data_IF_062137592327
#
_entry.id   IF_062137592327
#
_cell.length_a   1.000
_cell.length_b   1.000
_cell.length_c   1.000
_cell.angle_alpha   90.00
_cell.angle_beta   90.00
_cell.angle_gamma   90.00
#
_symmetry.space_group_name_H-M   'P 1'
#
loop_
_entity.id
_entity.type
_entity.pdbx_description
1 polymer ?
#
# COMPACT_ATOMS: atom_id res chain seq x y z
N UNK A 1 0.82 6.51 -57.37
CA UNK A 1 1.46 7.12 -56.46
C UNK A 1 0.33 7.02 -55.07
N UNK A 2 -0.13 6.30 -54.44
CA UNK A 2 -0.69 6.00 -53.25
C UNK A 2 -0.34 6.65 -51.65
N UNK A 3 -0.55 7.40 -51.20
CA UNK A 3 -0.66 8.49 -50.51
C UNK A 3 -0.89 7.39 -49.52
N UNK A 4 -0.06 6.40 -48.37
CA UNK A 4 0.14 6.36 -46.89
C UNK A 4 -0.96 6.91 -45.96
N UNK A 5 -1.65 6.62 -45.37
CA UNK A 5 -1.93 7.19 -44.35
C UNK A 5 -0.91 6.85 -43.46
N UNK A 6 -0.32 7.78 -42.86
CA UNK A 6 0.85 7.55 -41.37
C UNK A 6 -0.14 7.69 -40.77
N UNK A 7 -1.22 6.70 -40.16
CA UNK A 7 -1.66 6.49 -38.74
C UNK A 7 -0.44 7.15 -37.37
N UNK A 8 -1.09 8.48 -37.22
CA UNK A 8 -0.36 9.00 -35.53
C UNK A 8 -0.88 8.07 -34.42
N UNK A 9 -0.56 6.82 -34.42
CA UNK A 9 -0.80 6.21 -33.04
C UNK A 9 -0.11 6.67 -31.86
N UNK A 10 -0.25 7.98 -31.75
CA UNK A 10 -0.14 8.87 -30.72
C UNK A 10 -1.61 8.42 -29.86
N UNK A 11 -1.28 7.04 -29.25
CA UNK A 11 -2.19 6.39 -28.31
C UNK A 11 -1.14 6.28 -26.95
N UNK A 12 -0.62 7.83 -26.75
CA UNK A 12 -0.43 7.73 -25.71
C UNK A 12 -1.97 8.26 -24.70
N UNK A 13 -2.70 7.55 -25.03
CA UNK A 13 -4.27 7.03 -24.16
C UNK A 13 -3.47 7.82 -23.17
N UNK A 14 -4.25 8.97 -22.75
CA UNK A 14 -4.68 9.84 -21.42
C UNK A 14 -4.68 9.04 -20.81
N UNK A 15 -3.89 8.71 -19.60
CA UNK A 15 -4.53 7.57 -18.46
C UNK A 15 -5.51 8.07 -17.96
N UNK A 16 -6.72 7.60 -17.77
CA UNK A 16 -7.70 8.39 -17.12
C UNK A 16 -7.24 8.76 -15.69
N UNK A 17 -7.01 9.74 -15.46
CA UNK A 17 -6.53 10.11 -14.13
C UNK A 17 -8.11 9.33 -12.90
N UNK A 18 -9.47 9.60 -13.36
CA UNK A 18 -10.12 8.63 -12.57
C UNK A 18 -9.81 7.54 -12.37
N UNK A 19 -9.58 6.71 -13.47
CA UNK A 19 -9.42 5.38 -13.45
C UNK A 19 -7.51 5.16 -12.64
N UNK A 20 -6.58 5.93 -12.50
CA UNK A 20 -5.52 5.52 -11.67
C UNK A 20 -6.14 5.74 -10.35
N UNK A 21 -6.38 6.82 -9.74
CA UNK A 21 -6.97 7.17 -8.56
C UNK A 21 -8.41 6.23 -8.10
N UNK A 22 -8.87 5.60 -8.84
CA UNK A 22 -9.67 4.18 -8.53
C UNK A 22 -8.69 3.14 -8.16
N UNK A 23 -7.69 2.77 -9.20
CA UNK A 23 -6.61 1.98 -8.78
C UNK A 23 -5.76 1.97 -7.35
N UNK A 24 -5.62 3.11 -7.44
CA UNK A 24 -4.81 3.92 -6.22
C UNK A 24 -5.37 3.53 -4.86
N UNK A 25 -6.73 3.81 -4.80
CA UNK A 25 -7.83 3.74 -4.04
C UNK A 25 -7.50 2.39 -3.51
N UNK A 26 -8.06 0.75 -4.67
CA UNK A 26 -8.77 -0.06 -4.32
C UNK A 26 -7.01 -1.00 -3.91
N UNK A 27 -5.88 -0.37 -4.14
CA UNK A 27 -4.51 -0.70 -3.66
C UNK A 27 -3.91 0.07 -2.99
N UNK A 28 -5.02 1.14 -2.17
CA UNK A 28 -4.31 1.50 -1.05
C UNK A 28 -2.87 0.84 0.53
N UNK A 29 -3.78 -0.26 0.61
CA UNK A 29 -2.76 -1.18 1.21
C UNK A 29 -0.86 -1.14 0.99
N UNK A 30 -1.30 -1.53 -0.51
CA UNK A 30 0.37 -2.01 -0.86
C UNK A 30 0.58 -0.84 -1.43
N UNK A 31 0.26 0.02 -1.66
CA UNK A 31 0.94 1.45 -1.87
C UNK A 31 1.31 2.41 -0.88
N UNK A 32 0.68 2.61 0.17
CA UNK A 32 1.21 2.63 1.47
C UNK A 32 2.33 2.32 2.09
N UNK A 33 1.92 1.01 1.98
CA UNK A 33 3.40 -0.19 2.51
C UNK A 33 4.44 0.19 1.87
N UNK A 34 4.74 0.41 0.22
CA UNK A 34 5.55 0.33 -0.96
C UNK A 34 6.37 2.10 -0.15
N UNK A 35 5.10 3.03 -0.12
CA UNK A 35 5.89 4.49 0.04
C UNK A 35 6.35 4.20 1.32
N UNK A 36 5.49 4.11 2.29
CA UNK A 36 5.94 4.84 3.62
C UNK A 36 6.90 3.70 4.29
N UNK A 37 6.68 2.12 4.13
CA UNK A 37 7.25 1.64 5.18
C UNK A 37 5.87 0.55 5.76
N UNK A 38 6.37 -0.39 6.77
CA UNK A 38 5.24 -0.58 7.39
C UNK A 38 4.99 -0.13 7.99
N UNK A 39 3.31 0.08 8.95
CA UNK A 39 2.58 0.96 9.54
C UNK A 39 3.14 0.73 11.17
N UNK A 40 2.92 1.75 12.05
CA UNK A 40 2.54 1.30 13.55
C UNK A 40 1.72 0.26 14.06
N UNK A 41 1.77 -1.23 13.60
CA UNK A 41 1.38 -1.88 14.20
C UNK A 41 0.33 -1.84 15.69
N UNK A 42 1.10 -1.37 16.45
CA UNK A 42 0.53 -1.20 17.63
C UNK A 42 -0.52 0.16 17.70
N UNK A 43 -1.09 0.82 16.49
CA UNK A 43 -1.80 2.09 16.51
C UNK A 43 -2.83 1.55 15.54
N UNK A 44 -2.23 0.57 14.39
CA UNK A 44 -3.54 0.30 13.33
C UNK A 44 -4.22 -1.05 13.66
N UNK A 45 -5.39 -0.54 12.59
CA UNK A 45 -6.20 -1.54 12.52
C UNK A 45 -6.30 -2.16 11.27
N UNK A 46 -7.58 -2.60 10.62
CA UNK A 46 -7.94 -3.37 9.77
C UNK A 46 -8.13 -2.30 8.21
N UNK A 47 -9.10 -0.85 8.79
CA UNK A 47 -9.47 -0.14 8.09
C UNK A 47 -8.14 1.13 8.31
N UNK A 48 -7.51 0.87 9.21
CA UNK A 48 -6.56 2.38 9.13
C UNK A 48 -5.54 2.43 9.85
N UNK A 49 -3.97 2.97 8.92
CA UNK A 49 -3.03 2.62 9.11
C UNK A 49 -2.46 3.45 9.65
N UNK A 50 -1.52 3.69 11.05
CA UNK A 50 -1.03 4.78 11.37
C UNK A 50 0.55 4.73 11.37
N UNK A 51 1.34 6.13 10.65
CA UNK A 51 1.97 6.19 11.08
C UNK A 51 2.88 7.40 11.89
N UNK A 52 4.01 7.94 11.95
CA UNK A 52 4.83 8.22 13.07
C UNK A 52 4.93 7.95 13.98
N UNK A 53 5.20 8.87 15.34
CA UNK A 53 5.90 8.24 16.57
C UNK A 53 4.09 8.09 17.46
N UNK A 54 3.62 8.70 17.03
CA UNK A 54 2.23 9.14 17.72
C UNK A 54 0.89 8.88 16.84
N UNK A 55 1.02 8.30 16.13
CA UNK A 55 -0.20 7.63 14.46
C UNK A 55 -0.72 9.26 14.32
N UNK A 56 0.28 10.67 13.81
CA UNK A 56 -0.10 11.34 13.25
C UNK A 56 -0.75 11.45 12.27
N UNK A 57 -0.11 10.75 11.53
CA UNK A 57 -0.71 10.61 9.64
C UNK A 57 -1.33 8.82 9.60
N UNK A 58 -2.53 9.26 9.23
CA UNK A 58 -3.52 7.83 9.15
C UNK A 58 -4.33 7.49 7.99
N UNK A 59 -4.38 6.47 7.25
CA UNK A 59 -4.10 6.30 6.15
C UNK A 59 -5.64 5.29 6.40
N UNK A 60 -6.64 5.58 5.11
CA UNK A 60 -7.48 4.95 5.27
C UNK A 60 -7.30 3.77 4.15
N UNK A 61 -7.06 2.56 4.56
CA UNK A 61 -6.66 1.16 3.66
C UNK A 61 -7.46 0.13 3.06
N UNK A 62 -9.00 0.43 3.82
CA UNK A 62 -10.18 -0.55 3.56
C UNK A 62 -11.47 0.65 4.17
N UNK A 63 -12.81 -0.28 3.25
CA UNK A 63 -13.50 0.88 4.09
C UNK A 63 -14.21 1.65 3.32
N UNK A 64 -15.19 2.60 3.62
CA UNK A 64 -16.07 3.74 3.42
C UNK A 64 -15.07 4.93 2.60
N UNK A 65 -14.14 5.23 3.08
CA UNK A 65 -12.92 6.23 2.96
C UNK A 65 -11.72 5.31 2.31
N UNK A 66 -11.46 4.38 2.03
CA UNK A 66 -10.43 3.74 1.50
C UNK A 66 -9.92 4.88 0.32
N UNK A 67 -7.94 4.77 0.75
CA UNK A 67 -7.48 5.60 -0.33
C UNK A 67 -7.40 7.04 0.04
N UNK A 68 -7.55 7.37 1.41
CA UNK A 68 -7.48 8.96 1.94
C UNK A 68 -7.05 8.48 3.18
N UNK A 69 -6.04 9.81 3.43
CA UNK A 69 -5.31 10.24 4.53
C UNK A 69 -5.53 11.17 5.24
N UNK A 70 -5.42 11.68 6.37
CA UNK A 70 -5.21 12.54 7.33
C UNK A 70 -4.19 13.00 7.75
N UNK A 71 -3.38 13.94 8.24
CA UNK A 71 -2.17 14.02 9.32
C UNK A 71 -2.85 15.30 9.84
N UNK A 72 -3.00 14.95 10.90
CA UNK A 72 -2.87 15.42 12.11
C UNK A 72 -1.93 16.20 12.71
N UNK A 73 -0.95 16.29 12.68
CA UNK A 73 -0.26 17.03 12.63
C UNK A 73 0.34 18.55 11.99
N UNK A 74 -0.10 18.02 10.53
CA UNK A 74 -0.01 19.22 9.89
C UNK A 74 -1.27 19.84 9.60
N UNK A 75 -2.22 19.42 9.55
CA UNK A 75 -3.64 19.51 9.20
C UNK A 75 -4.28 19.04 7.92
N UNK A 76 -3.20 18.32 6.93
CA UNK A 76 -3.38 18.12 6.06
C UNK A 76 -4.42 16.85 5.78
N UNK A 77 -5.08 16.52 4.78
CA UNK A 77 -5.66 15.69 4.04
C UNK A 77 -5.48 15.76 2.60
N UNK A 78 -6.55 14.42 2.16
CA UNK A 78 -6.46 14.06 0.80
C UNK A 78 -6.72 12.79 0.36
N UNK A 79 -6.44 12.56 -1.00
CA UNK A 79 -6.33 10.90 -1.71
C UNK A 79 -4.73 10.61 -1.81
N UNK A 80 -5.30 9.39 -2.12
CA UNK A 80 -3.33 8.60 -2.09
C UNK A 80 -2.42 9.00 -3.36
N UNK A 81 -2.99 10.47 -4.45
CA UNK A 81 -1.98 10.82 -5.04
C UNK A 81 -1.43 12.33 -4.06
N UNK A 82 -2.22 12.80 -3.38
CA UNK A 82 -1.83 13.87 -2.62
C UNK A 82 -0.78 13.54 -1.82
N UNK A 83 -1.07 12.14 -0.64
CA UNK A 83 -0.55 11.36 -0.37
C UNK A 83 0.90 11.07 -0.61
N UNK A 84 0.99 10.55 -2.05
CA UNK A 84 2.74 10.50 -2.80
C UNK A 84 3.01 11.46 -3.20
N UNK A 85 2.51 12.77 -3.50
CA UNK A 85 3.49 13.90 -3.59
C UNK A 85 4.00 14.20 -2.20
N UNK A 86 3.14 14.26 -1.29
CA UNK A 86 3.82 15.17 -0.23
C UNK A 86 4.67 13.91 0.63
N UNK A 87 4.64 12.58 0.30
CA UNK A 87 5.57 12.12 0.81
C UNK A 87 7.27 11.86 0.41
N UNK A 88 6.89 12.09 -0.62
CA UNK A 88 7.91 11.85 -2.18
C UNK A 88 8.30 13.38 -2.16
N UNK A 89 7.60 14.33 -1.54
CA UNK A 89 8.03 16.30 -2.10
C UNK A 89 8.22 16.20 -4.08
N UNK A 90 7.49 15.24 -4.53
CA UNK A 90 7.36 15.20 -6.27
C UNK A 90 6.13 16.13 -6.65
N UNK A 91 5.90 16.15 -8.06
CA UNK A 91 4.77 16.56 -8.80
C UNK A 91 3.76 15.62 -9.27
N UNK A 92 2.68 15.76 -9.12
CA UNK A 92 1.61 15.00 -9.41
C UNK A 92 1.84 14.28 -10.56
N UNK A 93 2.54 14.57 -11.82
CA UNK A 93 2.12 13.75 -12.47
C UNK A 93 3.54 12.51 -12.39
N UNK A 94 4.68 12.99 -11.35
CA UNK A 94 5.76 11.75 -10.79
C UNK A 94 5.36 11.18 -10.16
N UNK A 95 4.16 11.26 -8.92
CA UNK A 95 3.31 10.54 -8.53
C UNK A 95 2.71 9.63 -8.91
N UNK A 96 2.10 9.81 -10.29
CA UNK A 96 1.10 8.98 -10.74
C UNK A 96 1.95 8.40 -11.27
N UNK A 97 3.52 8.77 -11.95
CA UNK A 97 4.07 7.77 -12.66
C UNK A 97 4.23 6.54 -11.82
N UNK A 98 4.87 6.87 -10.74
CA UNK A 98 5.86 5.74 -9.74
C UNK A 98 4.16 5.05 -9.29
N UNK A 99 3.07 5.61 -8.79
CA UNK A 99 2.25 4.71 -8.77
C UNK A 99 1.71 3.67 -10.21
N UNK A 100 1.62 3.83 -11.12
CA UNK A 100 1.75 3.28 -12.10
C UNK A 100 2.65 2.39 -12.39
N UNK A 101 3.56 2.73 -11.81
CA UNK A 101 5.26 1.66 -11.94
C UNK A 101 4.71 0.79 -10.76
N UNK A 102 4.53 0.67 -9.31
CA UNK A 102 3.74 -0.13 -8.55
C UNK A 102 2.83 -0.88 -9.52
N UNK A 103 1.27 -0.59 -9.81
CA UNK A 103 0.69 -1.35 -10.29
C UNK A 103 1.01 -1.97 -11.59
N UNK A 104 1.80 -1.71 -12.27
CA UNK A 104 2.84 -2.74 -13.44
C UNK A 104 3.25 -3.38 -12.74
N UNK A 105 4.61 -3.60 -11.97
CA UNK A 105 5.22 -4.28 -11.68
C UNK A 105 4.61 -5.41 -10.66
N UNK A 106 3.43 -5.63 -10.76
CA UNK A 106 2.84 -6.84 -10.21
C UNK A 106 1.99 -6.10 -9.07
N UNK A 107 1.17 -6.04 -9.20
CA UNK A 107 0.05 -5.81 -8.05
C UNK A 107 0.26 -7.21 -7.50
N UNK A 108 0.68 -7.93 -5.72
CA UNK A 108 0.47 -8.66 -5.33
C UNK A 108 -1.35 -8.60 -5.22
N UNK A 109 -1.82 -9.95 -5.85
CA UNK A 109 -3.14 -10.05 -6.18
C UNK A 109 -3.44 -10.41 -4.48
N UNK A 110 -4.39 -9.28 -3.67
CA UNK A 110 -4.81 -9.17 -2.75
C UNK A 110 -5.60 -10.09 -2.65
N UNK A 111 -5.57 -11.16 -2.48
CA UNK A 111 -6.05 -12.23 -1.94
C UNK A 111 -6.83 -11.90 -0.41
N UNK A 112 -8.28 -11.55 -0.72
CA UNK A 112 -8.70 -11.42 0.57
C UNK A 112 -9.21 -13.17 1.41
N UNK A 113 -8.17 -13.38 2.11
CA UNK A 113 -7.62 -14.76 2.58
C UNK A 113 -8.37 -13.99 3.85
N UNK A 114 -9.27 -14.05 4.31
CA UNK A 114 -9.96 -14.31 5.50
C UNK A 114 -9.48 -14.75 6.56
N UNK A 115 -9.02 -13.60 7.70
CA UNK A 115 -8.46 -13.97 8.97
C UNK A 115 -9.25 -15.41 9.36
N UNK A 116 -8.60 -16.16 9.25
CA UNK A 116 -8.76 -17.29 10.23
C UNK A 116 -7.56 -17.72 11.00
N UNK A 117 -7.27 -16.84 12.05
CA UNK A 117 -6.57 -16.97 13.41
C UNK A 117 -7.32 -17.81 14.08
N UNK A 118 -7.56 -19.24 14.00
CA UNK A 118 -7.37 -20.38 14.81
C UNK A 118 -6.62 -20.51 16.17
N UNK A 119 -6.59 -20.27 17.32
CA UNK A 119 -6.59 -21.22 18.48
C UNK A 119 -5.59 -22.20 18.02
N UNK A 120 -4.49 -22.02 17.80
CA UNK A 120 -3.76 -23.33 17.96
C UNK A 120 -2.35 -22.93 18.92
N UNK A 121 -1.77 -22.37 19.63
CA UNK A 121 -0.46 -22.69 20.65
C UNK A 121 0.17 -23.56 20.77
N UNK A 122 0.41 -24.25 19.93
CA UNK A 122 1.11 -25.70 20.40
C UNK A 122 2.73 -25.09 21.06
N UNK A 123 2.41 -25.88 22.52
CA UNK A 123 3.67 -25.25 23.50
C UNK A 123 4.52 -26.48 22.88
N UNK A 124 5.91 -25.82 22.09
CA UNK A 124 6.93 -26.73 21.93
C UNK A 124 7.15 -27.17 23.18
N UNK A 125 7.38 -28.73 23.51
CA UNK A 125 8.22 -29.70 23.94
C UNK A 125 9.55 -29.32 24.84
N UNK A 126 9.88 -29.34 25.62
CA UNK A 126 11.25 -29.15 26.67
C UNK A 126 11.99 -30.81 26.00
N UNK A 127 12.77 -30.17 25.58
CA UNK A 127 13.50 -31.36 25.14
C UNK A 127 14.46 -31.73 26.32
N UNK A 128 14.46 -33.35 26.58
CA UNK A 128 15.36 -33.54 27.91
C UNK A 128 16.74 -33.37 27.71
N UNK A 129 17.87 -32.46 28.64
CA UNK A 129 19.22 -32.81 28.72
C UNK A 129 19.39 -34.34 28.74
N UNK A 130 20.91 -34.51 28.28
CA UNK A 130 21.54 -35.88 28.39
C UNK A 130 22.03 -36.28 29.86
N UNK A 131 21.66 -36.61 31.19
CA UNK A 131 22.28 -37.31 31.72
C UNK A 131 23.58 -38.71 31.17
N UNK A 132 24.60 -37.90 30.70
CA UNK A 132 25.72 -38.85 30.37
C UNK A 132 26.48 -39.23 32.37
N UNK A 133 26.16 -39.98 32.90
CA UNK A 133 27.19 -40.60 33.50
C UNK A 133 28.25 -40.23 33.33
N UNK A 134 29.40 -39.63 34.20
CA UNK A 134 30.72 -40.73 35.11
C UNK A 134 31.40 -40.08 35.22
N UNK A 135 31.70 -39.32 36.54
CA UNK A 135 32.62 -40.25 37.58
C UNK A 135 32.18 -40.15 39.08
#
# INVERSE_FOLDING_TARGET
MQKIPINNADNTASIDANKIEAMLKQHAPVITEKTLGPPNEALSNQHEWHYGRRGELVVHVQGKNQGSFHNKRTGEAGDMTTLLMRSMGVSNQDALTYATGILKQGLPTVEHTKLTIGHESSVQKLSPMPEKELL
#
